data_IF_921869477997
#
_entry.id   IF_921869477997
#
_cell.length_a   1.000
_cell.length_b   1.000
_cell.length_c   1.000
_cell.angle_alpha   90.00
_cell.angle_beta   90.00
_cell.angle_gamma   90.00
#
_symmetry.space_group_name_H-M   'P 1'
#
loop_
_entity.id
_entity.type
_entity.pdbx_description
1 polymer ?
#
# COMPACT_ATOMS: atom_id res chain seq x y z
N UNK A 1 47.58 56.70 -41.87
CA UNK A 1 46.70 55.94 -43.07
C UNK A 1 45.75 55.05 -42.14
N UNK A 2 44.16 54.80 -42.30
CA UNK A 2 43.50 54.63 -41.50
C UNK A 2 43.37 52.86 -42.20
N UNK A 3 44.32 52.32 -41.09
CA UNK A 3 43.93 50.52 -41.16
C UNK A 3 42.30 50.22 -41.48
N UNK A 4 42.05 49.49 -42.23
CA UNK A 4 40.37 49.25 -42.46
C UNK A 4 40.50 47.65 -41.98
N UNK A 5 39.77 47.27 -40.95
CA UNK A 5 39.25 45.99 -40.79
C UNK A 5 39.20 44.96 -41.82
N UNK A 6 39.83 43.93 -41.74
CA UNK A 6 39.46 42.97 -43.12
C UNK A 6 38.11 42.24 -42.80
N UNK A 7 36.84 42.36 -43.56
CA UNK A 7 35.82 41.51 -43.03
C UNK A 7 36.49 40.36 -44.00
N UNK A 8 35.95 39.46 -43.02
CA UNK A 8 36.20 38.05 -43.36
C UNK A 8 34.59 37.43 -44.74
N UNK A 9 35.35 37.23 -46.00
CA UNK A 9 34.49 36.95 -47.38
C UNK A 9 34.20 35.73 -47.64
N UNK A 10 32.92 34.67 -46.86
CA UNK A 10 32.93 33.73 -47.77
C UNK A 10 33.48 32.82 -49.28
N UNK A 11 33.86 31.99 -49.38
CA UNK A 11 34.42 31.72 -50.21
C UNK A 11 33.42 31.47 -51.16
N UNK A 12 33.44 32.11 -52.59
CA UNK A 12 33.02 32.36 -53.79
C UNK A 12 32.32 30.57 -54.18
N UNK A 13 31.47 29.72 -53.29
CA UNK A 13 31.29 28.08 -53.84
C UNK A 13 29.55 29.05 -55.14
N UNK A 14 30.62 28.37 -55.90
CA UNK A 14 29.55 28.09 -57.80
C UNK A 14 27.89 27.42 -57.36
N UNK A 15 27.92 26.47 -56.49
CA UNK A 15 26.45 25.98 -55.65
C UNK A 15 25.50 27.46 -55.60
N UNK A 16 25.92 28.63 -55.21
CA UNK A 16 25.26 29.96 -54.95
C UNK A 16 24.39 30.45 -56.08
N UNK A 17 25.47 30.69 -57.57
CA UNK A 17 25.15 30.90 -59.14
C UNK A 17 24.14 30.33 -59.47
N UNK A 18 23.53 28.90 -59.16
CA UNK A 18 22.74 28.05 -59.89
C UNK A 18 21.89 27.87 -59.46
N UNK A 19 21.05 28.76 -58.16
CA UNK A 19 19.64 28.90 -57.49
C UNK A 19 19.02 30.40 -58.55
N UNK A 20 17.71 30.19 -58.64
CA UNK A 20 16.74 30.81 -59.37
C UNK A 20 17.12 31.93 -58.54
N UNK A 21 16.75 33.21 -58.54
CA UNK A 21 16.45 34.54 -57.66
C UNK A 21 15.05 34.56 -57.20
N UNK A 22 15.29 33.77 -56.35
CA UNK A 22 13.72 33.96 -55.12
C UNK A 22 13.48 35.07 -54.72
N UNK A 23 11.79 35.40 -55.29
CA UNK A 23 11.58 36.49 -54.64
C UNK A 23 11.56 37.25 -53.54
N UNK A 24 12.05 35.95 -52.35
CA UNK A 24 11.84 36.40 -50.97
C UNK A 24 13.17 36.73 -50.59
N UNK A 25 13.66 37.31 -50.01
CA UNK A 25 14.66 38.42 -49.35
C UNK A 25 15.26 37.04 -48.32
N UNK A 26 16.60 36.43 -48.22
CA UNK A 26 17.11 34.84 -47.26
C UNK A 26 16.80 35.33 -46.02
N UNK A 27 16.32 33.99 -45.38
CA UNK A 27 16.16 34.51 -43.98
C UNK A 27 17.01 35.27 -43.29
N UNK A 28 18.10 34.82 -43.21
CA UNK A 28 19.16 35.92 -42.29
C UNK A 28 19.70 37.60 -42.43
N UNK A 29 18.75 38.32 -44.16
CA UNK A 29 18.82 38.95 -44.13
C UNK A 29 17.14 39.74 -43.54
N UNK A 30 16.42 38.96 -43.40
CA UNK A 30 14.86 39.63 -43.21
C UNK A 30 14.94 39.66 -41.54
N UNK A 31 15.97 38.33 -40.76
CA UNK A 31 16.03 38.63 -39.53
C UNK A 31 16.77 39.92 -38.83
N UNK A 32 17.61 40.41 -39.80
CA UNK A 32 18.80 41.37 -40.03
C UNK A 32 17.90 42.77 -39.61
N UNK A 33 16.71 43.07 -41.09
CA UNK A 33 15.65 43.99 -41.00
C UNK A 33 15.14 44.16 -39.85
N UNK A 34 14.34 42.89 -38.97
CA UNK A 34 13.49 42.87 -37.89
C UNK A 34 14.51 43.56 -37.00
N UNK A 35 15.11 42.91 -36.78
CA UNK A 35 16.14 43.25 -35.03
C UNK A 35 16.61 44.98 -35.36
N UNK A 36 17.05 45.53 -36.79
CA UNK A 36 17.07 46.57 -37.26
C UNK A 36 15.89 48.11 -36.83
N UNK A 37 15.02 47.07 -37.02
CA UNK A 37 13.28 47.60 -36.70
C UNK A 37 12.92 47.73 -35.32
N UNK A 38 12.87 46.73 -34.73
CA UNK A 38 12.91 46.53 -33.65
C UNK A 38 13.37 47.27 -32.42
N UNK A 39 12.62 48.52 -32.31
CA UNK A 39 12.73 49.62 -31.08
C UNK A 39 11.89 48.61 -29.94
N UNK A 40 12.67 48.53 -28.45
CA UNK A 40 12.32 48.02 -27.74
C UNK A 40 11.74 49.08 -26.85
N UNK A 41 10.20 49.06 -26.93
CA UNK A 41 9.30 49.56 -25.99
C UNK A 41 8.59 48.28 -24.44
N UNK A 42 9.11 48.97 -23.65
CA UNK A 42 9.23 48.83 -21.98
C UNK A 42 7.55 48.63 -22.06
N UNK A 43 7.03 47.58 -21.88
CA UNK A 43 5.79 48.31 -21.52
C UNK A 43 5.72 48.25 -19.75
N UNK A 44 4.93 49.27 -19.45
CA UNK A 44 5.02 49.39 -17.75
C UNK A 44 4.54 48.34 -16.78
N UNK A 45 5.29 48.47 -15.45
CA UNK A 45 5.25 47.25 -14.73
C UNK A 45 3.87 47.24 -13.95
N UNK A 46 2.94 46.47 -14.15
CA UNK A 46 1.24 46.30 -13.78
C UNK A 46 1.78 46.62 -12.37
N UNK A 47 1.30 47.82 -11.57
CA UNK A 47 1.38 47.91 -10.36
C UNK A 47 0.87 47.05 -9.58
N UNK A 48 -0.23 46.11 -9.73
CA UNK A 48 -0.98 45.02 -9.39
C UNK A 48 -0.06 44.07 -8.79
N UNK A 49 0.98 43.99 -8.91
CA UNK A 49 2.37 42.61 -8.49
C UNK A 49 2.44 42.97 -7.26
N UNK A 50 2.53 44.54 -6.83
CA UNK A 50 3.12 44.90 -5.31
C UNK A 50 2.07 45.10 -4.60
N UNK A 51 0.22 45.33 -4.87
CA UNK A 51 -0.72 45.09 -4.00
C UNK A 51 -0.95 44.00 -3.90
N UNK A 52 -0.54 42.82 -4.28
CA UNK A 52 -1.30 41.63 -3.61
C UNK A 52 -0.27 40.96 -2.39
N UNK A 53 -1.06 41.41 -1.22
CA UNK A 53 -0.73 41.20 0.00
C UNK A 53 -0.49 39.77 0.53
N UNK A 54 -1.34 38.82 -0.29
CA UNK A 54 -0.89 37.06 -0.62
C UNK A 54 0.34 36.71 -0.97
N UNK A 55 1.83 36.53 -1.04
CA UNK A 55 2.61 35.83 -1.61
C UNK A 55 2.37 34.62 -1.10
N UNK A 56 1.68 33.43 -2.04
CA UNK A 56 1.16 32.16 -1.95
C UNK A 56 0.19 31.37 -2.63
N UNK A 57 0.29 29.96 -2.80
CA UNK A 57 -0.48 29.57 -3.50
C UNK A 57 -2.29 30.22 -2.49
N UNK A 58 -2.87 30.51 -3.46
CA UNK A 58 -4.28 30.83 -3.24
C UNK A 58 -5.10 29.56 -2.20
N UNK A 59 -5.42 30.52 -1.53
CA UNK A 59 -6.21 29.69 -0.19
C UNK A 59 -7.38 28.80 -0.82
N UNK A 60 -7.24 27.89 -0.84
CA UNK A 60 -8.54 26.80 -1.81
C UNK A 60 -9.58 27.05 -0.29
N UNK A 61 -10.50 27.56 -1.43
CA UNK A 61 -11.71 27.95 -0.84
C UNK A 61 -12.44 26.97 0.03
N UNK A 62 -12.24 26.30 0.95
CA UNK A 62 -12.99 25.22 1.23
C UNK A 62 -14.36 24.89 0.61
N UNK A 63 -14.66 24.06 -0.43
CA UNK A 63 -15.47 23.90 -1.00
C UNK A 63 -16.86 23.99 -0.56
N UNK A 64 -17.56 24.71 -0.71
CA UNK A 64 -18.97 24.65 -0.49
C UNK A 64 -19.65 22.84 0.22
N UNK A 65 -20.24 22.95 0.96
CA UNK A 65 -20.89 21.84 1.36
C UNK A 65 -21.93 21.38 0.69
N UNK A 66 -21.25 20.25 -0.48
CA UNK A 66 -22.25 19.54 -1.14
C UNK A 66 -23.35 19.21 -0.77
N UNK A 67 -24.58 19.95 -0.80
CA UNK A 67 -25.76 19.17 -0.14
C UNK A 67 -26.38 17.99 -1.10
N UNK A 68 -26.88 17.05 -0.86
CA UNK A 68 -27.25 15.72 -1.49
C UNK A 68 -28.53 16.35 -2.45
N UNK A 69 -27.78 16.34 -4.17
CA UNK A 69 -28.74 16.27 -5.25
C UNK A 69 -29.42 15.40 -4.84
N UNK A 70 -31.19 15.03 -4.45
CA UNK A 70 -32.26 14.18 -5.15
C UNK A 70 -32.16 14.44 -6.14
N UNK A 71 -32.40 12.54 -6.73
CA UNK A 71 -32.99 12.68 -7.98
C UNK A 71 -34.34 12.86 -8.26
N UNK A 72 -34.25 14.16 -9.29
CA UNK A 72 -35.32 14.69 -10.10
C UNK A 72 -36.79 13.90 -9.82
N UNK A 73 -37.23 13.38 -8.87
CA UNK A 73 -38.46 12.63 -9.63
C UNK A 73 -39.87 13.90 -10.13
N UNK A 74 -40.02 14.88 -9.32
CA UNK A 74 -40.93 16.14 -10.13
C UNK A 74 -40.18 17.46 -9.74
N UNK A 75 -40.35 18.22 -11.11
CA UNK A 75 -39.99 19.09 -11.21
C UNK A 75 -38.52 19.74 -11.92
N UNK A 76 -38.61 19.94 -13.22
CA UNK A 76 -37.51 20.53 -14.08
C UNK A 76 -37.78 22.18 -14.33
N UNK A 77 -36.98 22.87 -13.09
CA UNK A 77 -37.21 24.58 -13.82
C UNK A 77 -36.85 24.66 -15.08
N UNK A 78 -37.23 25.50 -15.56
CA UNK A 78 -37.03 25.78 -16.99
C UNK A 78 -35.76 27.03 -16.96
N UNK A 79 -35.07 26.82 -17.91
CA UNK A 79 -33.41 27.56 -18.14
C UNK A 79 -33.96 29.23 -18.04
N UNK A 80 -33.32 29.84 -17.37
CA UNK A 80 -33.86 31.09 -17.26
C UNK A 80 -34.04 32.38 -18.33
N UNK A 81 -34.77 32.95 -18.94
CA UNK A 81 -35.03 33.97 -20.42
C UNK A 81 -33.83 34.55 -20.61
N UNK A 82 -33.21 34.38 -21.79
CA UNK A 82 -32.60 35.80 -21.72
C UNK A 82 -33.14 36.99 -22.70
N UNK A 83 -33.18 38.00 -22.12
CA UNK A 83 -33.88 38.90 -22.43
C UNK A 83 -32.72 39.94 -23.51
N UNK A 84 -33.19 39.41 -25.15
CA UNK A 84 -32.77 39.60 -26.20
C UNK A 84 -32.73 41.36 -26.75
N UNK A 85 -31.99 42.61 -26.20
CA UNK A 85 -31.94 43.81 -26.72
C UNK A 85 -32.52 44.03 -28.25
N UNK A 86 -33.38 44.48 -28.38
CA UNK A 86 -33.53 44.81 -30.03
C UNK A 86 -33.03 46.03 -30.55
N UNK A 87 -32.01 45.86 -31.55
CA UNK A 87 -31.28 46.60 -31.85
C UNK A 87 -32.25 47.04 -33.59
N UNK A 88 -31.86 47.95 -34.22
CA UNK A 88 -33.06 48.13 -34.87
C UNK A 88 -32.16 46.84 -36.24
N UNK A 89 -32.79 46.27 -36.96
CA UNK A 89 -32.08 45.03 -37.95
C UNK A 89 -32.15 45.92 -39.45
N UNK A 90 -30.70 46.53 -39.85
CA UNK A 90 -30.13 46.90 -40.71
C UNK A 90 -30.96 45.31 -42.47
N UNK A 91 -31.76 46.16 -43.04
CA UNK A 91 -31.84 45.21 -44.08
C UNK A 91 -30.74 44.58 -45.10
N UNK A 92 -29.88 44.14 -44.69
CA UNK A 92 -29.03 43.27 -46.14
C UNK A 92 -30.10 42.70 -46.86
N UNK A 93 -29.61 42.97 -48.27
CA UNK A 93 -30.47 42.58 -49.14
C UNK A 93 -29.50 41.37 -49.80
N UNK A 94 -28.65 40.49 -49.05
CA UNK A 94 -28.16 39.17 -49.41
C UNK A 94 -28.81 38.31 -48.20
N UNK A 95 -28.94 37.27 -48.69
CA UNK A 95 -29.41 36.23 -46.98
C UNK A 95 -28.40 35.96 -46.19
N UNK A 96 -28.46 36.01 -45.29
CA UNK A 96 -27.45 36.25 -44.07
C UNK A 96 -27.33 34.52 -43.80
N UNK A 97 -26.23 33.36 -43.72
CA UNK A 97 -26.47 32.70 -43.45
C UNK A 97 -26.79 32.11 -41.80
N UNK A 98 -27.41 31.31 -42.07
CA UNK A 98 -28.18 31.22 -40.84
C UNK A 98 -27.00 30.74 -39.61
N UNK A 99 -26.38 31.42 -38.83
CA UNK A 99 -25.41 31.27 -37.80
C UNK A 99 -26.15 30.07 -36.26
N UNK A 100 -26.72 29.74 -36.99
CA UNK A 100 -27.30 29.15 -35.52
C UNK A 100 -26.56 27.55 -35.01
N UNK A 101 -26.07 27.53 -35.94
CA UNK A 101 -24.88 26.45 -35.79
C UNK A 101 -23.49 26.69 -35.85
N UNK A 102 -22.74 26.30 -34.95
CA UNK A 102 -21.25 26.92 -35.35
C UNK A 102 -20.89 26.40 -36.84
N UNK A 103 -20.06 26.97 -36.96
CA UNK A 103 -19.15 26.27 -38.27
C UNK A 103 -18.39 25.37 -38.26
N UNK A 104 -18.86 24.23 -38.98
CA UNK A 104 -17.87 22.73 -38.29
C UNK A 104 -17.21 22.79 -40.02
N UNK A 105 -15.99 23.01 -39.94
CA UNK A 105 -15.36 22.50 -40.84
C UNK A 105 -15.16 21.08 -41.24
N UNK A 106 -15.74 20.64 -42.05
CA UNK A 106 -15.46 19.07 -42.46
C UNK A 106 -13.54 18.68 -42.79
N UNK A 107 -13.06 18.84 -41.78
CA UNK A 107 -11.38 18.22 -42.27
C UNK A 107 -11.64 16.98 -42.05
N UNK A 108 -11.88 16.22 -43.79
CA UNK A 108 -11.58 15.04 -43.99
C UNK A 108 -10.10 14.57 -44.39
N UNK A 109 -9.47 14.10 -42.77
CA UNK A 109 -8.24 13.37 -42.69
C UNK A 109 -8.06 12.38 -43.36
N UNK A 110 -7.14 12.47 -44.44
CA UNK A 110 -6.84 11.07 -44.92
C UNK A 110 -5.99 10.31 -44.03
N UNK A 111 -6.59 9.03 -43.58
CA UNK A 111 -6.20 7.84 -42.62
C UNK A 111 -5.08 7.31 -43.40
N UNK A 112 -3.48 7.62 -43.06
CA UNK A 112 -2.48 6.46 -44.30
C UNK A 112 -2.99 5.71 -42.76
N UNK A 113 -3.05 4.34 -43.43
CA UNK A 113 -3.11 2.86 -42.74
C UNK A 113 -1.37 2.87 -42.73
N UNK A 114 -1.16 2.60 -41.97
CA UNK A 114 0.34 2.33 -41.61
C UNK A 114 0.28 0.62 -41.86
N UNK A 115 1.86 0.05 -42.43
CA UNK A 115 1.53 -1.39 -42.59
C UNK A 115 2.02 -1.73 -41.29
N UNK A 116 1.85 -2.91 -40.55
CA UNK A 116 1.81 -3.47 -39.46
C UNK A 116 3.02 -4.01 -39.31
N UNK A 117 4.13 -3.31 -38.94
CA UNK A 117 5.80 -3.66 -38.89
C UNK A 117 5.88 -4.03 -37.07
N UNK A 118 6.46 -5.32 -36.91
CA UNK A 118 7.07 -5.81 -35.75
C UNK A 118 8.58 -5.60 -35.58
N UNK A 119 8.36 -4.37 -34.50
CA UNK A 119 9.95 -4.16 -34.24
C UNK A 119 10.42 -5.28 -33.39
N UNK A 120 12.16 -5.88 -33.53
CA UNK A 120 12.40 -7.10 -32.96
C UNK A 120 11.91 -6.69 -31.09
N UNK A 121 11.77 -5.48 -31.01
CA UNK A 121 12.27 -4.99 -29.02
C UNK A 121 10.47 -5.41 -29.02
N UNK A 122 9.17 -5.36 -29.82
CA UNK A 122 7.86 -5.60 -29.37
C UNK A 122 7.40 -6.54 -28.60
N UNK A 123 7.98 -7.64 -29.01
CA UNK A 123 8.02 -9.29 -28.30
C UNK A 123 8.03 -9.22 -26.49
N UNK A 124 9.29 -8.33 -26.39
CA UNK A 124 9.95 -8.21 -25.13
C UNK A 124 8.82 -7.25 -24.53
N UNK A 125 8.38 -6.16 -25.28
CA UNK A 125 7.52 -4.95 -24.62
C UNK A 125 6.18 -5.98 -24.31
N UNK A 126 5.39 -6.75 -25.48
CA UNK A 126 4.11 -7.37 -24.68
C UNK A 126 4.78 -8.27 -24.25
N UNK A 127 5.27 -9.30 -23.60
CA UNK A 127 6.11 -10.03 -22.43
C UNK A 127 5.37 -9.31 -21.19
N UNK A 128 6.19 -8.09 -21.15
CA UNK A 128 6.46 -6.88 -19.88
C UNK A 128 4.96 -6.77 -19.97
N UNK A 129 4.27 -6.42 -20.70
CA UNK A 129 2.61 -5.69 -20.57
C UNK A 129 1.74 -7.11 -20.09
N UNK A 130 1.86 -8.14 -20.50
CA UNK A 130 1.12 -9.62 -19.90
C UNK A 130 1.85 -9.69 -18.58
N UNK A 131 3.09 -9.50 -18.09
CA UNK A 131 3.21 -9.47 -16.79
C UNK A 131 3.20 -8.50 -15.87
N UNK A 132 2.95 -7.55 -16.01
CA UNK A 132 2.26 -6.53 -15.22
C UNK A 132 1.00 -6.46 -14.96
N UNK A 133 0.05 -7.09 -16.43
CA UNK A 133 -1.45 -7.27 -16.64
C UNK A 133 -1.92 -8.05 -15.43
N UNK A 134 -1.15 -9.50 -15.68
CA UNK A 134 -0.85 -10.93 -14.50
C UNK A 134 -0.96 -10.44 -13.00
N UNK A 135 0.09 -9.51 -12.84
CA UNK A 135 0.94 -9.18 -11.30
C UNK A 135 -0.86 -8.22 -11.04
N UNK A 136 -1.32 -7.16 -11.86
CA UNK A 136 -2.76 -6.49 -11.48
C UNK A 136 -3.66 -7.29 -11.04
N UNK A 137 -3.71 -8.29 -11.87
CA UNK A 137 -5.24 -9.15 -11.42
C UNK A 137 -4.51 -10.23 -10.59
N UNK A 138 -3.66 -10.71 -9.63
CA UNK A 138 -3.37 -11.37 -8.76
C UNK A 138 -3.48 -10.36 -7.46
N UNK A 139 -3.23 -8.95 -7.21
CA UNK A 139 -3.27 -8.00 -6.25
C UNK A 139 -5.03 -7.73 -6.38
N UNK A 140 -5.25 -7.75 -7.20
CA UNK A 140 -6.99 -7.11 -6.90
C UNK A 140 -7.56 -8.65 -6.46
N UNK A 141 -7.31 -9.97 -6.93
CA UNK A 141 -8.01 -11.25 -6.09
C UNK A 141 -7.26 -11.34 -5.07
N UNK A 142 -6.13 -11.02 -4.52
CA UNK A 142 -6.05 -11.07 -3.06
C UNK A 142 -6.82 -10.03 -2.27
N UNK A 143 -6.73 -8.59 -3.12
CA UNK A 143 -7.56 -7.44 -2.40
C UNK A 143 -8.81 -8.18 -2.11
N UNK A 144 -9.36 -8.75 -3.09
CA UNK A 144 -10.98 -8.95 -3.07
C UNK A 144 -11.44 -10.56 -2.21
N UNK A 145 -10.30 -11.35 -2.00
CA UNK A 145 -10.41 -12.50 -0.95
C UNK A 145 -10.05 -12.09 0.09
N UNK A 146 -9.42 -10.95 0.89
CA UNK A 146 -8.96 -10.72 1.88
C UNK A 146 -10.06 -9.42 2.28
N UNK A 147 -11.03 -8.81 1.76
CA UNK A 147 -12.33 -8.34 1.63
C UNK A 147 -13.36 -9.30 1.85
N UNK A 148 -13.34 -10.44 1.67
CA UNK A 148 -14.31 -11.30 2.07
C UNK A 148 -14.91 -11.49 3.36
N UNK A 149 -15.20 -10.89 4.38
CA UNK A 149 -15.36 -11.39 5.52
C UNK A 149 -15.69 -13.10 5.67
N UNK A 150 -15.33 -13.55 6.38
CA UNK A 150 -15.97 -15.02 6.75
C UNK A 150 -15.71 -15.06 8.40
N UNK A 151 -17.17 -15.13 9.14
CA UNK A 151 -17.69 -14.90 10.21
C UNK A 151 -17.63 -16.11 10.74
N UNK A 152 -17.06 -16.61 11.72
CA UNK A 152 -17.31 -17.80 12.88
C UNK A 152 -18.23 -17.63 12.77
N UNK A 153 -19.29 -18.98 13.12
CA UNK A 153 -20.43 -19.04 13.93
C UNK A 153 -21.21 -18.63 15.46
N UNK A 154 -22.01 -17.67 15.40
CA UNK A 154 -21.97 -18.08 17.10
C UNK A 154 -21.63 -19.13 17.76
N UNK A 155 -20.61 -18.70 18.97
CA UNK A 155 -20.71 -19.81 19.62
C UNK A 155 -22.38 -20.17 20.37
N UNK A 156 -22.47 -21.37 20.60
CA UNK A 156 -23.92 -21.49 20.66
C UNK A 156 -24.39 -21.38 22.59
N UNK A 157 -25.24 -20.98 22.76
CA UNK A 157 -25.90 -19.86 23.51
C UNK A 157 -26.75 -20.86 24.90
N UNK A 158 -25.54 -21.83 25.24
CA UNK A 158 -25.84 -22.56 26.22
C UNK A 158 -25.15 -22.01 27.42
N UNK A 159 -25.72 -21.29 28.63
CA UNK A 159 -25.26 -20.60 29.14
C UNK A 159 -24.28 -21.38 30.69
N UNK A 160 -23.42 -21.00 30.33
CA UNK A 160 -21.75 -21.11 31.24
C UNK A 160 -22.05 -20.59 32.32
N UNK A 161 -22.10 -21.22 33.53
CA UNK A 161 -22.83 -20.06 34.87
C UNK A 161 -21.26 -19.29 35.18
N UNK A 162 -21.73 -17.92 34.93
CA UNK A 162 -20.82 -17.26 35.60
C UNK A 162 -20.03 -16.83 36.65
N UNK A 163 -18.78 -16.81 36.66
CA UNK A 163 -17.99 -16.58 38.11
C UNK A 163 -18.21 -15.53 39.14
N UNK A 164 -18.46 -15.79 40.21
CA UNK A 164 -18.55 -14.81 41.29
C UNK A 164 -17.66 -13.39 40.60
N UNK A 165 -18.78 -12.04 40.99
CA UNK A 165 -18.22 -10.50 40.37
C UNK A 165 -17.25 -10.30 41.82
N UNK A 166 -15.76 -10.51 41.24
CA UNK A 166 -15.11 -9.69 42.53
C UNK A 166 -14.49 -8.21 42.26
N UNK A 167 -14.74 -7.61 43.33
CA UNK A 167 -14.58 -6.16 43.28
C UNK A 167 -13.36 -5.52 43.82
N UNK A 168 -12.41 -4.89 42.59
CA UNK A 168 -11.02 -4.71 42.65
C UNK A 168 -11.00 -3.34 43.03
N UNK A 169 -10.21 -3.14 43.97
CA UNK A 169 -9.71 -1.43 44.73
C UNK A 169 -9.39 -0.30 43.33
N UNK A 170 -9.66 0.31 43.72
CA UNK A 170 -9.73 1.69 42.53
C UNK A 170 -8.48 1.56 42.17
N UNK A 171 -8.06 1.94 40.84
CA UNK A 171 -6.87 1.88 40.16
C UNK A 171 -6.37 3.51 40.02
N UNK A 172 -5.49 3.76 40.27
CA UNK A 172 -4.67 5.06 39.88
C UNK A 172 -3.58 4.70 38.50
N UNK A 173 -4.17 5.83 37.76
CA UNK A 173 -3.44 5.88 36.59
C UNK A 173 -2.09 6.24 36.81
N UNK A 174 -0.67 5.26 35.94
CA UNK A 174 0.19 5.62 36.05
C UNK A 174 0.49 5.91 34.48
N UNK A 175 1.36 7.02 35.17
CA UNK A 175 1.66 7.58 33.67
C UNK A 175 2.57 6.96 32.45
N UNK A 176 1.63 7.04 30.94
CA UNK A 176 2.75 6.89 30.29
C UNK A 176 2.71 7.59 29.21
N UNK A 177 4.14 7.35 28.13
CA UNK A 177 4.43 8.16 26.91
C UNK A 177 3.42 7.21 25.78
N UNK A 178 2.92 8.65 25.32
CA UNK A 178 1.90 8.48 23.68
C UNK A 178 3.12 7.90 23.15
N UNK A 179 2.72 6.90 22.30
CA UNK A 179 3.51 6.88 20.92
C UNK A 179 3.40 7.91 20.13
N UNK A 180 2.85 8.87 20.05
CA UNK A 180 2.48 10.28 19.21
C UNK A 180 3.01 11.50 19.95
N UNK A 181 3.67 11.43 21.24
CA UNK A 181 4.59 11.92 21.58
C UNK A 181 5.82 11.90 20.69
N UNK A 182 6.30 10.57 20.93
CA UNK A 182 7.58 10.27 20.67
C UNK A 182 7.63 10.58 19.06
N UNK A 183 6.70 10.47 18.33
CA UNK A 183 5.92 10.71 17.02
C UNK A 183 6.34 12.24 16.70
N UNK A 184 6.00 13.24 17.20
CA UNK A 184 5.88 14.21 17.40
C UNK A 184 7.31 15.14 17.79
N UNK A 185 8.24 14.58 18.90
CA UNK A 185 9.42 14.90 19.22
C UNK A 185 10.19 14.59 18.06
N UNK A 186 10.31 13.67 17.39
CA UNK A 186 11.58 13.50 16.32
C UNK A 186 10.68 14.17 14.89
N UNK A 187 9.81 14.46 14.56
CA UNK A 187 8.97 15.45 14.11
C UNK A 187 9.53 17.10 14.41
N UNK A 188 9.67 17.43 15.33
CA UNK A 188 9.71 18.61 15.89
C UNK A 188 11.67 18.66 15.48
N UNK A 189 12.30 18.10 16.25
CA UNK A 189 14.03 17.67 16.00
C UNK A 189 13.91 17.85 14.32
N UNK A 190 13.53 16.76 13.86
CA UNK A 190 13.43 17.09 12.10
C UNK A 190 13.32 18.50 11.25
N UNK A 191 12.06 19.27 11.92
CA UNK A 191 11.96 20.68 11.83
C UNK A 191 12.50 21.62 12.00
N UNK A 192 13.43 21.75 12.91
CA UNK A 192 14.63 22.59 13.67
C UNK A 192 15.69 22.70 12.74
N UNK A 193 15.97 21.35 12.76
CA UNK A 193 17.34 20.93 11.79
C UNK A 193 17.07 21.37 10.58
N UNK A 194 15.77 21.22 9.78
CA UNK A 194 15.81 21.87 8.31
C UNK A 194 15.45 23.72 8.54
N UNK A 195 15.00 23.91 9.50
CA UNK A 195 14.86 25.45 9.85
C UNK A 195 16.67 26.04 9.55
N UNK A 196 17.21 25.68 10.78
CA UNK A 196 18.84 25.66 10.96
C UNK A 196 19.47 25.64 9.53
N UNK A 197 19.36 24.95 8.49
CA UNK A 197 20.19 24.46 6.97
C UNK A 197 19.56 25.53 6.19
N UNK A 198 18.09 26.02 6.44
CA UNK A 198 17.78 27.06 5.46
C UNK A 198 18.24 28.52 6.37
N UNK A 199 18.21 28.92 7.25
CA UNK A 199 18.89 30.15 7.83
C UNK A 199 20.25 29.79 7.42
N UNK A 200 21.30 28.64 7.47
CA UNK A 200 22.20 28.88 6.75
C UNK A 200 22.94 29.15 5.67
N UNK A 201 22.01 28.34 4.66
CA UNK A 201 22.27 28.60 2.98
C UNK A 201 21.31 30.38 3.02
N UNK A 202 20.72 31.00 3.66
CA UNK A 202 20.38 32.18 3.46
C UNK A 202 21.15 33.11 4.09
N UNK A 203 22.24 32.29 4.81
CA UNK A 203 23.20 33.70 5.66
C UNK A 203 24.72 33.43 4.33
N UNK A 204 24.69 32.43 4.29
CA UNK A 204 25.87 32.21 2.98
C UNK A 204 25.62 32.79 1.82
N UNK A 205 24.09 32.99 1.29
CA UNK A 205 23.45 33.45 0.14
C UNK A 205 23.38 34.96 -0.15
N UNK A 206 23.51 35.43 1.45
CA UNK A 206 23.89 36.87 1.62
C UNK A 206 24.94 37.76 0.58
N UNK A 207 24.33 38.24 -0.30
CA UNK A 207 25.19 39.21 -1.46
C UNK A 207 25.96 40.35 -0.59
N UNK A 208 27.03 40.56 -0.60
CA UNK A 208 27.97 41.25 0.10
C UNK A 208 28.48 42.19 -1.09
N UNK A 209 27.74 43.35 -1.41
CA UNK A 209 28.10 43.56 -2.23
C UNK A 209 29.41 44.77 -1.49
N UNK A 210 30.68 45.17 -2.22
CA UNK A 210 31.77 46.01 -2.24
C UNK A 210 30.96 47.15 -2.26
N UNK A 211 31.29 48.34 -1.65
CA UNK A 211 31.15 49.90 -2.43
C UNK A 211 31.85 49.59 -3.63
N UNK A 212 31.76 50.10 -4.56
CA UNK A 212 32.18 50.53 -5.73
C UNK A 212 33.58 51.88 -5.27
N UNK A 213 34.72 51.10 -5.67
CA UNK A 213 36.20 52.01 -5.09
C UNK A 213 36.19 53.22 -6.35
N UNK A 214 36.23 54.34 -5.72
CA UNK A 214 36.28 55.38 -6.34
C UNK A 214 37.20 55.71 -7.49
N UNK A 215 37.29 55.51 -8.51
CA UNK A 215 38.45 55.39 -9.94
C UNK A 215 37.86 56.46 -10.27
N UNK A 216 38.96 57.43 -10.49
CA UNK A 216 38.92 58.54 -11.17
C UNK A 216 39.48 57.91 -12.72
N UNK A 217 39.08 58.27 -14.08
CA UNK A 217 39.09 57.60 -14.93
C UNK A 217 40.78 57.78 -15.48
N UNK A 218 41.63 57.40 -15.57
CA UNK A 218 42.60 57.41 -16.19
C UNK A 218 42.98 56.91 -17.75
N UNK A 219 42.95 57.65 -18.26
CA UNK A 219 43.54 57.54 -20.14
C UNK A 219 44.39 56.88 -20.41
N UNK A 220 44.28 55.71 -20.96
CA UNK A 220 45.46 55.24 -20.64
C UNK A 220 46.69 55.55 -21.97
N UNK A 221 47.50 55.81 -21.87
CA UNK A 221 48.44 56.43 -22.73
C UNK A 221 48.92 55.56 -23.74
N UNK A 222 49.01 55.26 -25.02
CA UNK A 222 49.25 54.67 -25.83
C UNK A 222 50.14 53.48 -25.67
N UNK A 223 50.42 52.30 -25.38
CA UNK A 223 51.37 51.43 -25.29
C UNK A 223 52.25 51.15 -26.94
N UNK A 224 53.28 51.39 -26.15
CA UNK A 224 54.62 50.91 -27.54
C UNK A 224 54.33 49.55 -27.60
N UNK A 225 54.97 48.95 -28.56
CA UNK A 225 54.28 47.57 -28.64
C UNK A 225 55.20 46.52 -28.08
N UNK A 226 54.49 45.60 -27.52
CA UNK A 226 55.65 44.46 -26.91
C UNK A 226 56.57 43.64 -27.98
N UNK A 227 57.52 43.46 -27.54
CA UNK A 227 58.07 41.84 -28.45
C UNK A 227 57.18 41.13 -28.65
N UNK A 228 57.92 40.19 -29.55
CA UNK A 228 56.99 38.99 -29.86
C UNK A 228 56.38 37.95 -29.02
N UNK A 229 55.26 37.34 -28.26
CA UNK A 229 55.38 36.58 -27.03
C UNK A 229 55.45 35.50 -27.12
N UNK A 230 56.36 34.42 -26.34
CA UNK A 230 56.31 33.29 -26.26
C UNK A 230 55.06 32.43 -25.96
N UNK A 231 55.06 31.29 -26.63
CA UNK A 231 53.49 30.93 -26.25
C UNK A 231 54.14 29.98 -24.87
N UNK A 232 52.75 30.23 -23.99
CA UNK A 232 52.78 30.09 -22.62
C UNK A 232 52.05 28.55 -22.15
N UNK A 233 52.50 27.69 -21.69
CA UNK A 233 51.78 26.19 -21.99
C UNK A 233 50.66 26.41 -21.25
N UNK A 234 49.57 25.95 -21.68
CA UNK A 234 48.11 25.99 -21.12
C UNK A 234 47.78 24.49 -21.05
N UNK A 235 47.21 24.58 -19.62
CA UNK A 235 46.48 23.71 -19.27
C UNK A 235 45.63 23.41 -19.87
N UNK A 236 44.75 21.89 -20.69
CA UNK A 236 43.73 21.69 -21.18
C UNK A 236 42.77 21.56 -20.00
N UNK A 237 41.33 21.78 -20.53
CA UNK A 237 40.55 21.82 -19.03
C UNK A 237 40.04 20.21 -19.60
N UNK A 238 40.01 19.74 -20.64
CA UNK A 238 39.57 18.19 -21.13
C UNK A 238 40.42 17.56 -20.01
N UNK A 239 42.04 17.87 -19.70
CA UNK A 239 42.43 17.00 -18.66
C UNK A 239 42.67 17.00 -17.23
N UNK A 240 41.48 18.45 -17.05
CA UNK A 240 41.18 18.30 -15.26
C UNK A 240 39.90 17.78 -14.69
N UNK A 241 38.80 18.00 -16.24
CA UNK A 241 37.74 17.52 -16.34
C UNK A 241 37.63 15.92 -16.51
N UNK A 242 39.09 15.40 -16.76
CA UNK A 242 39.10 14.08 -16.77
C UNK A 242 39.49 13.05 -15.70
N UNK A 243 40.29 14.26 -14.82
CA UNK A 243 40.93 13.28 -13.81
C UNK A 243 39.42 13.76 -12.25
N UNK A 244 38.76 15.04 -12.31
CA UNK A 244 37.65 15.18 -11.76
C UNK A 244 36.60 13.86 -11.68
N UNK A 245 36.56 13.69 -13.60
CA UNK A 245 35.29 12.53 -13.52
C UNK A 245 35.78 10.95 -12.15
N UNK A 246 37.27 10.83 -12.52
CA UNK A 246 37.84 9.39 -12.47
C UNK A 246 37.95 9.67 -10.82
N UNK A 247 37.46 10.94 -10.24
CA UNK A 247 37.78 11.16 -8.56
C UNK A 247 36.15 10.70 -8.30
N UNK A 248 35.56 11.74 -8.94
CA UNK A 248 33.98 11.29 -8.75
C UNK A 248 33.70 9.91 -8.60
N UNK A 249 33.63 9.18 -10.21
CA UNK A 249 33.80 7.91 -10.26
C UNK A 249 33.51 6.51 -8.95
N UNK A 250 35.35 7.08 -8.53
CA UNK A 250 35.83 6.35 -8.01
C UNK A 250 34.79 6.70 -6.21
N UNK A 251 34.51 7.60 -5.70
CA UNK A 251 33.90 7.79 -4.62
C UNK A 251 32.61 7.22 -4.67
N UNK A 252 31.75 7.26 -6.25
CA UNK A 252 30.52 6.60 -6.50
C UNK A 252 30.78 5.47 -5.98
N UNK A 253 31.79 4.90 -6.72
CA UNK A 253 31.84 3.27 -6.67
C UNK A 253 32.19 2.87 -4.64
N UNK A 254 33.03 3.47 -4.22
CA UNK A 254 32.93 3.23 -2.54
C UNK A 254 31.94 3.20 -1.92
N UNK A 255 31.16 4.44 -2.24
CA UNK A 255 29.87 4.53 -1.59
C UNK A 255 28.67 3.40 -2.15
N UNK A 256 28.28 3.46 -3.12
CA UNK A 256 27.80 2.08 -3.52
C UNK A 256 28.04 0.73 -2.70
N UNK A 257 29.45 0.70 -2.98
CA UNK A 257 30.39 -0.49 -2.16
C UNK A 257 29.78 -0.72 -1.07
N UNK A 258 30.13 0.64 0.00
CA UNK A 258 29.35 0.41 1.53
C UNK A 258 27.96 -0.09 1.56
N UNK A 259 27.07 0.80 0.87
CA UNK A 259 25.72 0.56 0.33
C UNK A 259 25.50 -1.05 0.83
N UNK A 260 26.05 -2.17 -0.72
CA UNK A 260 26.10 -2.97 -1.27
C UNK A 260 26.83 -4.18 0.58
N UNK A 261 27.46 -3.57 0.84
CA UNK A 261 27.89 -4.57 2.23
C UNK A 261 26.68 -4.41 3.03
N UNK A 262 26.63 -3.21 3.58
CA UNK A 262 25.16 -2.91 4.56
C UNK A 262 24.16 -3.69 4.11
N UNK A 263 23.35 -3.94 3.13
CA UNK A 263 22.36 -4.70 2.34
C UNK A 263 22.76 -5.69 3.09
N UNK A 264 23.72 -6.51 2.39
CA UNK A 264 23.97 -8.07 2.52
C UNK A 264 24.17 -8.31 4.30
N UNK A 265 24.52 -7.79 4.78
CA UNK A 265 24.68 -7.84 6.46
C UNK A 265 23.33 -7.49 7.01
N UNK A 266 22.39 -6.68 6.21
CA UNK A 266 21.04 -6.78 6.77
C UNK A 266 20.64 -7.91 6.38
N UNK A 267 20.52 -8.54 4.93
CA UNK A 267 20.21 -9.82 4.69
C UNK A 267 20.29 -10.73 5.43
N UNK A 268 21.23 -10.70 6.01
CA UNK A 268 21.88 -12.32 6.63
C UNK A 268 21.72 -12.01 8.13
N UNK A 269 21.28 -10.90 8.65
CA UNK A 269 20.55 -10.25 10.00
C UNK A 269 19.01 -11.18 9.99
N UNK A 270 18.64 -10.89 8.83
CA UNK A 270 17.18 -11.18 8.59
C UNK A 270 16.82 -12.65 8.65
N UNK A 271 17.91 -13.28 7.55
CA UNK A 271 17.57 -14.57 7.82
C UNK A 271 17.97 -15.41 8.82
N UNK A 272 19.04 -14.91 9.49
CA UNK A 272 19.05 -15.67 10.94
C UNK A 272 18.14 -15.41 12.20
N UNK A 273 17.55 -13.99 11.72
CA UNK A 273 16.29 -14.37 12.42
C UNK A 273 14.99 -15.09 12.23
N UNK A 274 14.98 -14.53 10.66
CA UNK A 274 13.69 -15.96 10.64
C UNK A 274 14.19 -17.36 11.12
N UNK A 275 15.38 -18.11 10.21
CA UNK A 275 15.68 -18.90 10.88
C UNK A 275 15.57 -19.38 12.60
N UNK A 276 16.10 -18.23 13.36
CA UNK A 276 15.54 -18.56 14.36
C UNK A 276 14.32 -18.87 14.92
N UNK A 277 13.17 -17.68 14.66
CA UNK A 277 11.82 -17.98 14.65
C UNK A 277 11.47 -19.22 13.95
N UNK A 278 11.60 -19.70 13.06
CA UNK A 278 11.46 -21.15 12.46
C UNK A 278 11.58 -22.01 13.53
N UNK A 279 12.83 -22.40 14.41
CA UNK A 279 13.18 -23.09 14.96
C UNK A 279 12.56 -23.50 16.27
N UNK A 280 12.13 -21.51 17.07
CA UNK A 280 11.01 -21.54 17.70
C UNK A 280 9.82 -21.94 17.51
N UNK A 281 9.77 -22.22 16.22
CA UNK A 281 7.84 -22.33 15.82
C UNK A 281 8.04 -23.86 15.51
N UNK A 282 8.94 -24.62 15.10
CA UNK A 282 9.28 -25.76 15.48
C UNK A 282 9.35 -26.65 16.76
N UNK A 283 10.13 -25.78 17.44
CA UNK A 283 10.04 -26.34 18.98
C UNK A 283 8.73 -26.12 19.82
N UNK A 284 7.70 -25.10 19.16
CA UNK A 284 6.30 -24.80 20.07
C UNK A 284 5.17 -26.27 19.42
N UNK A 285 5.79 -26.57 17.82
CA UNK A 285 4.55 -27.28 17.44
C UNK A 285 5.10 -28.75 17.50
N UNK A 286 6.03 -29.36 17.88
CA UNK A 286 6.48 -30.79 18.25
C UNK A 286 5.92 -30.87 19.49
N UNK A 287 4.46 -31.40 19.20
CA UNK A 287 3.88 -32.19 20.29
C UNK A 287 4.85 -33.48 20.66
N UNK A 288 5.12 -33.64 22.30
CA UNK A 288 6.19 -34.41 23.03
C UNK A 288 5.34 -34.80 23.66
N UNK A 289 5.34 -36.50 23.31
CA UNK A 289 4.58 -37.69 24.05
C UNK A 289 4.66 -37.22 25.83
N UNK A 290 3.61 -37.51 26.04
CA UNK A 290 3.54 -38.01 27.57
C UNK A 290 4.63 -38.97 28.17
N UNK A 291 5.47 -38.54 29.27
CA UNK A 291 5.76 -39.89 29.57
C UNK A 291 5.26 -40.71 29.93
N UNK A 292 5.82 -42.21 29.97
CA UNK A 292 4.68 -43.64 30.08
C UNK A 292 4.35 -43.43 31.41
N UNK A 293 3.28 -43.38 31.54
CA UNK A 293 2.43 -43.40 33.03
C UNK A 293 2.97 -44.71 33.73
N UNK A 294 3.63 -45.03 34.48
CA UNK A 294 3.70 -46.12 35.10
C UNK A 294 2.32 -46.72 36.36
N UNK A 295 1.86 -46.97 35.90
CA UNK A 295 0.78 -47.71 36.73
C UNK A 295 1.01 -48.53 37.94
N UNK A 296 0.27 -48.68 39.07
CA UNK A 296 0.57 -49.94 40.18
C UNK A 296 -0.23 -50.90 39.24
N UNK A 297 1.02 -52.04 39.44
CA UNK A 297 0.32 -53.27 38.82
C UNK A 297 -1.18 -53.83 39.38
N UNK A 298 -2.39 -54.23 38.25
CA UNK A 298 -3.48 -54.86 38.52
C UNK A 298 -3.23 -55.90 39.47
N UNK A 299 -3.58 -56.03 40.84
CA UNK A 299 -3.74 -57.10 41.43
C UNK A 299 -4.82 -57.92 41.11
N UNK A 300 -4.62 -58.90 40.43
CA UNK A 300 -5.45 -59.93 40.12
C UNK A 300 -6.05 -61.01 41.12
N UNK A 301 -6.84 -60.49 41.85
CA UNK A 301 -7.51 -61.86 42.54
C UNK A 301 -7.94 -62.65 42.32
N UNK A 302 -7.27 -64.21 42.29
CA UNK A 302 -7.83 -65.82 41.90
C UNK A 302 -9.59 -65.06 42.14
N UNK A 303 -10.52 -65.31 41.74
CA UNK A 303 -11.30 -65.75 41.64
C UNK A 303 -12.32 -66.71 42.95
N UNK A 304 -13.01 -67.23 43.67
CA UNK A 304 -12.83 -68.00 44.60
C UNK A 304 -14.27 -68.55 43.90
N UNK A 305 -14.91 -68.20 42.85
CA UNK A 305 -16.27 -68.06 42.65
C UNK A 305 -15.86 -69.61 40.95
N UNK A 306 -17.12 -70.64 41.61
CA UNK A 306 -16.31 -71.59 40.44
C UNK A 306 -17.26 -71.37 39.35
N UNK A 307 -16.20 -72.01 38.22
CA UNK A 307 -16.65 -71.49 37.06
C UNK A 307 -18.71 -71.90 36.89
N UNK A 308 -18.88 -70.99 36.06
CA UNK A 308 -20.30 -71.13 35.64
C UNK A 308 -20.40 -72.21 34.93
N UNK A 309 -21.09 -73.56 35.43
CA UNK A 309 -21.43 -74.85 34.33
C UNK A 309 -22.75 -74.21 33.52
N UNK A 310 -22.42 -74.38 31.56
CA UNK A 310 -23.11 -73.71 30.92
C UNK A 310 -23.93 -74.33 31.09
N UNK A 311 -25.25 -73.90 30.93
CA UNK A 311 -26.79 -74.51 31.22
C UNK A 311 -27.18 -74.10 30.00
N UNK A 312 -27.88 -75.57 28.74
CA UNK A 312 -28.12 -75.14 27.66
C UNK A 312 -29.86 -74.59 27.72
N UNK A 313 -29.88 -73.50 26.84
CA UNK A 313 -31.50 -73.16 27.02
C UNK A 313 -32.34 -74.38 26.82
N UNK A 314 -33.43 -74.20 27.71
CA UNK A 314 -34.58 -75.14 27.61
C UNK A 314 -35.20 -74.86 26.18
N UNK A 315 -35.01 -75.41 24.89
CA UNK A 315 -35.30 -75.27 23.39
C UNK A 315 -36.05 -76.49 23.19
N UNK A 316 -36.68 -76.68 22.09
CA UNK A 316 -37.24 -78.11 22.12
C UNK A 316 -37.88 -79.29 22.35
N UNK A 317 -37.34 -80.35 22.01
CA UNK A 317 -37.70 -81.00 22.63
C UNK A 317 -37.43 -81.74 24.42
N UNK A 318 -36.19 -81.04 25.30
CA UNK A 318 -35.81 -80.55 26.64
C UNK A 318 -37.02 -79.97 27.06
N UNK A 319 -37.49 -78.99 26.54
CA UNK A 319 -38.51 -78.17 27.15
C UNK A 319 -39.88 -78.72 27.42
N UNK A 320 -40.43 -79.69 26.09
CA UNK A 320 -41.33 -80.58 26.16
C UNK A 320 -41.26 -81.67 27.01
N UNK A 321 -39.82 -82.62 27.38
CA UNK A 321 -39.51 -83.21 28.64
C UNK A 321 -40.11 -82.83 29.72
N UNK A 322 -39.59 -82.17 30.00
CA UNK A 322 -39.65 -80.98 31.49
C UNK A 322 -41.25 -80.69 31.77
N UNK A 323 -42.10 -79.83 30.70
CA UNK A 323 -42.83 -79.74 30.57
C UNK A 323 -43.89 -80.91 31.24
N UNK A 324 -44.08 -82.14 30.57
CA UNK A 324 -44.28 -83.51 30.03
C UNK A 324 -44.11 -83.99 31.92
N UNK A 325 -42.79 -83.77 32.28
CA UNK A 325 -42.44 -84.36 33.85
C UNK A 325 -43.27 -83.45 35.06
N UNK A 326 -43.58 -82.06 34.87
CA UNK A 326 -44.18 -81.27 35.58
C UNK A 326 -45.64 -81.51 35.36
N UNK A 327 -46.52 -82.07 34.08
CA UNK A 327 -47.19 -82.28 33.61
C UNK A 327 -48.26 -83.55 34.48
N UNK A 328 -47.02 -84.45 34.29
CA UNK A 328 -46.84 -86.03 35.41
C UNK A 328 -46.98 -85.78 36.97
N UNK A 329 -46.40 -84.88 37.12
CA UNK A 329 -46.30 -84.53 38.78
C UNK A 329 -47.22 -83.78 39.57
N UNK A 330 -47.90 -82.86 38.51
CA UNK A 330 -49.46 -81.88 38.95
C UNK A 330 -50.14 -83.16 38.92
N UNK A 331 -50.83 -84.13 38.50
CA UNK A 331 -51.58 -85.29 38.22
C UNK A 331 -51.28 -85.90 40.10
N UNK A 332 -50.44 -85.94 40.42
CA UNK A 332 -50.08 -86.46 41.79
C UNK A 332 -50.49 -85.69 42.84
N UNK A 333 -50.36 -84.38 42.67
CA UNK A 333 -50.39 -83.41 43.82
C UNK A 333 -51.58 -82.90 43.98
N UNK A 334 -53.00 -83.38 43.53
CA UNK A 334 -53.94 -82.57 44.16
C UNK A 334 -54.66 -83.54 45.08
N UNK A 335 -54.37 -83.97 45.78
CA UNK A 335 -54.22 -84.33 47.27
C UNK A 335 -53.33 -84.22 48.07
N UNK A 336 -53.53 -82.57 48.67
CA UNK A 336 -53.42 -83.06 50.51
C UNK A 336 -52.48 -81.14 50.39
N UNK A 337 -53.77 -80.32 50.80
CA UNK A 337 -54.12 -79.25 51.38
C UNK A 337 -53.03 -77.86 51.79
N UNK A 338 -54.28 -77.13 52.09
CA UNK A 338 -54.07 -75.92 52.71
C UNK A 338 -53.09 -76.03 53.98
N UNK A 339 -52.16 -74.82 53.93
CA UNK A 339 -52.15 -73.92 55.12
C UNK A 339 -51.05 -72.72 54.94
N UNK A 340 -51.84 -71.57 55.35
CA UNK A 340 -50.65 -70.49 56.27
C UNK A 340 -49.87 -69.68 55.06
N UNK A 341 -49.89 -68.73 54.73
CA UNK A 341 -50.25 -67.14 54.91
C UNK A 341 -50.21 -66.68 55.77
N UNK A 342 -48.12 -66.33 56.08
CA UNK A 342 -47.65 -65.30 57.45
C UNK A 342 -45.94 -65.78 57.57
N UNK A 343 -45.68 -65.65 56.54
CA UNK A 343 -43.80 -65.05 56.60
C UNK A 343 -43.59 -64.10 55.44
N UNK A 344 -44.64 -63.41 55.21
CA UNK A 344 -43.73 -62.34 54.41
C UNK A 344 -43.89 -60.85 54.80
N UNK A 345 -44.18 -60.51 55.81
CA UNK A 345 -43.87 -59.30 56.47
C UNK A 345 -42.94 -59.21 57.29
N UNK A 346 -42.04 -59.99 57.48
CA UNK A 346 -40.97 -60.26 58.58
C UNK A 346 -39.44 -59.55 57.40
N UNK A 347 -39.44 -59.98 56.00
CA UNK A 347 -38.35 -59.77 55.33
C UNK A 347 -37.83 -58.71 54.88
N UNK A 348 -39.30 -57.74 54.86
CA UNK A 348 -38.96 -56.47 54.28
C UNK A 348 -38.73 -55.11 55.00
N UNK A 349 -38.66 -55.14 56.08
CA UNK A 349 -38.11 -54.48 57.81
C UNK A 349 -36.61 -54.46 57.69
N UNK A 350 -35.84 -55.90 57.23
CA UNK A 350 -34.60 -55.60 57.34
C UNK A 350 -33.48 -55.41 56.53
N UNK A 351 -34.22 -54.85 55.02
CA UNK A 351 -33.73 -54.52 53.96
C UNK A 351 -33.74 -52.70 53.89
N UNK A 352 -34.40 -52.36 55.14
CA UNK A 352 -34.54 -50.67 55.23
C UNK A 352 -33.60 -50.07 55.88
N UNK A 353 -32.24 -50.86 57.10
CA UNK A 353 -31.97 -50.61 58.13
C UNK A 353 -30.53 -50.58 57.64
N UNK A 354 -30.35 -51.31 56.16
CA UNK A 354 -28.81 -51.52 55.36
C UNK A 354 -28.44 -50.50 54.56
N UNK A 355 -29.35 -49.27 54.18
CA UNK A 355 -29.69 -48.64 53.25
C UNK A 355 -28.74 -46.82 53.41
N UNK A 356 -28.42 -46.78 54.87
CA UNK A 356 -28.63 -45.45 55.88
C UNK A 356 -26.82 -45.25 56.15
N UNK A 357 -26.12 -46.33 55.76
CA UNK A 357 -24.79 -46.30 56.15
C UNK A 357 -23.80 -46.47 55.43
N UNK A 358 -24.01 -45.93 53.92
CA UNK A 358 -22.90 -45.88 52.74
C UNK A 358 -22.82 -44.64 52.58
N UNK A 359 -23.15 -43.41 53.02
CA UNK A 359 -23.55 -42.43 53.03
C UNK A 359 -22.25 -40.93 53.55
N UNK A 360 -21.24 -41.81 54.65
CA UNK A 360 -20.68 -40.87 54.68
C UNK A 360 -19.30 -41.45 54.59
N UNK A 361 -18.61 -41.60 53.74
CA UNK A 361 -16.86 -41.58 53.75
C UNK A 361 -16.32 -41.33 51.86
N UNK A 362 -16.22 -39.67 51.44
CA UNK A 362 -15.77 -39.42 50.51
C UNK A 362 -15.21 -37.84 50.41
N UNK A 363 -14.70 -37.84 51.71
CA UNK A 363 -13.49 -36.06 51.32
C UNK A 363 -11.88 -36.56 52.03
N UNK A 364 -11.44 -36.68 50.86
CA UNK A 364 -10.09 -36.57 51.42
C UNK A 364 -8.83 -36.93 49.78
N UNK A 365 -8.67 -36.64 49.01
CA UNK A 365 -7.24 -36.46 48.54
C UNK A 365 -7.43 -35.07 47.19
#
# INVERSE_FOLDING_TARGET
MKTNLTVPKSPKLRTKSRVKPSKFLPMEEQEILEMEQYKFVAKPINTKIFEVKELGVSKIGKPEIRKPLSPAITNIEPPPQRFTSSLPKIKFHHPIPDFKDPFMPFIEHRKMELPNFSLPGDEIHKRKIKEIQEKMLRERDEMDNARKFKAQPLPSDSPDGLPPRHYYALTYPKPFVLETDNRGDKYQQSFRERLRRINEIEKENRFHATPLPNFEPQIPKKLVIPPPTKPVEFIFNTGVRMLERKAFDEQRKMRDSIAEVLREQKRKEDEIREAEEIRHLRTELVHRAQPIKHFAPVNIRPSKRKPTRAVSPLIGEKRRKIMNLQEETSFQSSTQFNTNHDTIAEISSELKRLATIESFSDMQL
#
